data_IF_224959810518
#
_entry.id   IF_224959810518
#
_cell.length_a   1.000
_cell.length_b   1.000
_cell.length_c   1.000
_cell.angle_alpha   90.00
_cell.angle_beta   90.00
_cell.angle_gamma   90.00
#
_symmetry.space_group_name_H-M   'P 1'
#
loop_
_entity.id
_entity.type
_entity.pdbx_description
1 polymer ?
#
# COMPACT_ATOMS: atom_id res chain seq x y z
N UNK A 1 0.54 20.36 -4.80
CA UNK A 1 0.85 18.93 -5.51
C UNK A 1 -0.19 18.42 -3.94
N UNK A 2 -1.23 17.41 -4.68
CA UNK A 2 -2.16 16.76 -3.66
C UNK A 2 -1.70 15.08 -4.11
N UNK A 3 -1.74 14.22 -3.85
CA UNK A 3 -1.36 12.74 -4.43
C UNK A 3 -2.00 11.76 -3.48
N UNK A 4 -2.34 10.83 -4.59
CA UNK A 4 -3.23 9.51 -4.36
C UNK A 4 -2.67 8.69 -4.13
N UNK A 5 -2.24 7.85 -2.67
CA UNK A 5 -1.64 6.23 -2.95
C UNK A 5 -2.73 5.17 -2.56
N UNK A 6 -2.67 4.09 -3.74
CA UNK A 6 -3.02 3.19 -3.34
C UNK A 6 -2.26 1.92 -3.05
N UNK A 7 -2.68 1.73 -1.62
CA UNK A 7 -1.42 0.03 -0.96
C UNK A 7 -2.22 -0.98 -1.05
N UNK A 8 -1.12 -1.92 -1.58
CA UNK A 8 -2.19 -3.40 -2.05
C UNK A 8 -0.44 -4.02 -0.89
N UNK A 9 -1.12 -5.12 -0.69
CA UNK A 9 0.00 -5.91 0.45
C UNK A 9 1.03 -7.19 -0.28
N UNK A 10 0.51 -7.88 -1.58
CA UNK A 10 1.29 -8.79 -1.93
C UNK A 10 2.69 -8.48 -2.47
N UNK A 11 3.03 -7.25 -2.89
CA UNK A 11 4.13 -6.68 -3.31
C UNK A 11 4.76 -5.83 -2.84
N UNK A 12 4.56 -5.70 -1.13
CA UNK A 12 4.90 -5.25 0.10
C UNK A 12 6.36 -5.83 0.05
N UNK A 13 7.94 -4.98 0.26
CA UNK A 13 9.00 -5.50 0.29
C UNK A 13 8.99 -6.53 1.86
N UNK A 14 9.46 -7.87 1.02
CA UNK A 14 9.76 -8.96 2.15
C UNK A 14 8.05 -9.57 2.05
N UNK A 15 7.28 -9.14 1.33
CA UNK A 15 6.08 -10.42 0.91
C UNK A 15 6.89 -11.35 0.04
N UNK A 16 6.71 -12.69 0.76
CA UNK A 16 7.29 -13.51 -0.77
C UNK A 16 6.08 -14.69 -0.32
N UNK A 17 5.33 -14.54 0.05
CA UNK A 17 4.22 -15.76 0.17
C UNK A 17 3.05 -15.27 0.31
N UNK A 18 1.99 -15.81 0.36
CA UNK A 18 0.78 -16.00 0.47
C UNK A 18 0.01 -15.72 1.84
N UNK A 19 0.69 -16.43 3.01
CA UNK A 19 1.00 -15.88 4.45
C UNK A 19 0.93 -14.63 4.91
N UNK A 20 1.65 -13.88 3.60
CA UNK A 20 1.74 -12.55 4.69
C UNK A 20 0.71 -11.14 4.26
N UNK A 21 -0.26 -12.36 2.58
CA UNK A 21 -1.34 -11.65 2.19
C UNK A 21 -2.72 -11.86 2.41
N UNK A 22 -2.49 -12.79 3.29
CA UNK A 22 -4.07 -12.96 3.60
C UNK A 22 -3.96 -12.67 5.44
N UNK A 23 -5.52 -12.60 5.23
CA UNK A 23 -5.55 -12.27 6.88
C UNK A 23 -5.66 -13.05 8.21
N UNK A 24 -6.11 -14.64 7.89
CA UNK A 24 -5.69 -16.03 8.36
C UNK A 24 -3.93 -16.22 8.59
N UNK A 25 -2.90 -15.75 7.38
CA UNK A 25 -2.42 -15.96 7.43
C UNK A 25 -1.12 -15.66 8.64
N UNK A 26 -0.22 -16.62 8.89
CA UNK A 26 0.87 -16.67 10.03
C UNK A 26 1.53 -15.27 9.99
N UNK A 27 1.61 -14.79 8.86
CA UNK A 27 2.67 -13.60 8.49
C UNK A 27 2.22 -12.12 8.56
N UNK A 28 0.71 -12.53 8.28
CA UNK A 28 -0.01 -10.92 8.20
C UNK A 28 0.29 -9.73 9.24
N UNK A 29 0.25 -10.12 10.37
CA UNK A 29 0.66 -9.32 11.10
C UNK A 29 1.93 -8.13 10.94
N UNK A 30 2.94 -9.20 10.15
CA UNK A 30 4.14 -9.04 10.18
C UNK A 30 4.19 -7.93 8.98
N UNK A 31 3.18 -8.60 7.87
CA UNK A 31 3.46 -7.87 6.64
C UNK A 31 2.54 -6.27 6.73
N UNK A 32 1.49 -6.46 7.45
CA UNK A 32 1.15 -4.97 8.04
C UNK A 32 1.85 -3.83 8.80
N UNK A 33 2.80 -4.47 8.99
CA UNK A 33 3.63 -3.74 9.49
C UNK A 33 4.53 -2.98 8.43
N UNK A 34 4.80 -3.98 8.04
CA UNK A 34 6.03 -3.84 6.72
C UNK A 34 4.94 -2.82 5.63
N UNK A 35 3.59 -2.87 5.41
CA UNK A 35 2.73 -2.21 4.42
C UNK A 35 2.74 -0.33 4.76
N UNK A 36 2.28 -0.81 6.09
CA UNK A 36 2.61 0.57 6.60
C UNK A 36 4.34 1.60 6.45
N UNK A 37 5.00 0.96 7.33
CA UNK A 37 6.03 1.48 6.84
C UNK A 37 6.79 2.01 5.14
N UNK A 38 6.41 1.27 4.27
CA UNK A 38 6.67 1.32 2.95
C UNK A 38 5.72 2.82 2.60
N UNK A 39 4.56 2.76 3.16
CA UNK A 39 3.53 3.95 2.94
C UNK A 39 4.04 5.04 3.63
N UNK A 40 4.47 4.96 4.84
CA UNK A 40 5.52 6.14 5.33
C UNK A 40 6.71 6.59 5.14
N UNK A 41 7.44 5.98 4.61
CA UNK A 41 8.29 5.97 3.42
C UNK A 41 8.23 7.02 2.34
N UNK A 42 6.95 6.73 1.53
CA UNK A 42 6.64 7.09 -0.02
C UNK A 42 5.83 8.72 1.18
N UNK A 43 5.38 8.41 1.79
CA UNK A 43 4.52 9.68 2.11
C UNK A 43 5.69 11.12 2.80
N UNK A 44 6.82 10.22 3.56
CA UNK A 44 7.42 11.44 4.05
C UNK A 44 8.43 12.08 2.98
N UNK A 45 9.10 10.98 1.88
CA UNK A 45 9.58 11.55 0.73
C UNK A 45 8.91 12.66 0.15
N UNK A 46 7.30 12.43 -0.52
CA UNK A 46 6.49 13.20 -0.77
C UNK A 46 6.36 14.36 -0.19
N UNK A 47 6.37 14.63 0.92
CA UNK A 47 5.99 15.65 1.72
C UNK A 47 7.91 16.56 2.09
N UNK A 48 8.29 15.55 1.98
CA UNK A 48 9.83 16.77 1.68
C UNK A 48 10.31 17.44 0.32
N UNK A 49 9.63 16.80 -0.85
CA UNK A 49 9.27 17.18 -1.83
C UNK A 49 8.50 17.98 -2.32
N UNK A 50 7.29 18.25 -1.50
CA UNK A 50 6.58 19.42 -1.50
C UNK A 50 5.33 18.83 -1.41
N UNK A 51 5.11 17.98 -1.86
CA UNK A 51 3.36 17.30 -1.30
C UNK A 51 2.66 18.02 -0.23
N UNK A 52 1.52 18.64 -0.55
CA UNK A 52 1.20 19.20 0.35
C UNK A 52 -0.19 18.15 1.38
N UNK A 53 -1.11 17.57 0.01
CA UNK A 53 -1.88 16.70 0.90
C UNK A 53 -1.60 15.57 0.19
N UNK A 54 -1.94 14.13 1.03
CA UNK A 54 -1.27 13.01 0.81
C UNK A 54 -2.78 12.34 1.28
N UNK A 55 -3.17 11.28 0.29
CA UNK A 55 -4.29 10.51 0.57
C UNK A 55 -4.25 9.41 0.42
N UNK A 56 -4.07 8.03 1.34
CA UNK A 56 -3.62 6.70 1.29
C UNK A 56 -4.99 6.60 1.38
N UNK A 57 -5.37 5.26 0.35
CA UNK A 57 -6.12 4.49 0.09
C UNK A 57 -5.77 3.19 0.52
N UNK A 58 -6.14 1.88 1.52
CA UNK A 58 -5.75 1.15 1.47
C UNK A 58 -6.89 -0.14 0.29
N UNK A 59 -6.03 -0.67 -0.01
CA UNK A 59 -6.40 -1.27 -1.27
C UNK A 59 -6.76 -3.00 -1.10
N UNK A 60 -5.85 -3.74 0.07
CA UNK A 60 -5.78 -5.08 0.21
C UNK A 60 -6.81 -5.75 0.75
N UNK A 61 -7.77 -6.51 0.15
CA UNK A 61 -8.54 -7.43 1.14
C UNK A 61 -9.63 -7.14 1.48
N UNK A 62 -9.72 -6.73 2.76
CA UNK A 62 -10.79 -5.89 3.60
C UNK A 62 -10.63 -4.68 3.74
N UNK A 63 -9.46 -3.82 3.56
CA UNK A 63 -9.20 -2.89 2.97
C UNK A 63 -8.43 -2.03 4.73
N UNK A 64 -8.21 -2.86 5.40
CA UNK A 64 -8.14 -2.66 7.04
C UNK A 64 -6.79 -2.91 6.95
N UNK A 65 -5.68 -2.83 6.60
CA UNK A 65 -4.53 -3.31 7.05
C UNK A 65 -3.49 -2.77 7.22
N UNK A 66 -3.44 -0.98 6.73
CA UNK A 66 -2.64 0.02 7.10
C UNK A 66 -3.40 0.21 8.47
N UNK A 67 -1.94 0.20 9.50
CA UNK A 67 -1.43 0.82 11.40
C UNK A 67 -2.20 2.16 11.52
N UNK A 68 -3.18 2.72 11.54
CA UNK A 68 -3.86 4.31 11.70
C UNK A 68 -2.66 4.33 12.68
N UNK A 69 -2.41 3.74 13.83
CA UNK A 69 -1.74 4.03 15.05
C UNK A 69 -0.06 4.76 15.01
N UNK A 70 0.85 3.30 13.58
CA UNK A 70 2.11 3.66 13.23
C UNK A 70 1.65 4.75 11.85
N UNK A 71 0.96 4.89 11.05
CA UNK A 71 0.72 5.71 9.60
C UNK A 71 1.15 7.68 10.27
N UNK A 72 1.96 7.94 9.05
CA UNK A 72 2.24 9.22 9.49
C UNK A 72 1.16 10.39 9.38
N UNK A 73 1.16 11.20 10.68
CA UNK A 73 -0.29 11.72 11.34
C UNK A 73 -0.44 13.25 10.13
N UNK A 74 0.73 12.99 9.16
CA UNK A 74 0.18 14.46 8.54
C UNK A 74 -0.80 14.06 6.75
N UNK A 75 -1.05 12.68 6.83
CA UNK A 75 -1.75 11.93 5.71
C UNK A 75 -3.09 11.69 6.44
N UNK A 76 -3.78 11.67 5.52
CA UNK A 76 -5.20 10.74 5.21
C UNK A 76 -5.34 9.46 5.06
N UNK A 77 -6.32 8.57 6.14
CA UNK A 77 -6.42 7.32 5.41
C UNK A 77 -7.94 6.98 5.07
N UNK A 78 -8.00 6.41 4.03
CA UNK A 78 -9.11 5.48 3.62
C UNK A 78 -8.96 4.14 4.04
N UNK A 79 -9.74 3.76 4.95
CA UNK A 79 -9.98 2.21 5.31
C UNK A 79 -11.22 1.82 5.54
N UNK A 80 -11.29 0.07 5.63
CA UNK A 80 -12.35 -0.64 5.33
C UNK A 80 -12.92 -0.72 4.33
N UNK A 81 -14.15 -1.79 4.20
CA UNK A 81 -14.81 -2.19 2.99
C UNK A 81 -16.20 -2.17 3.05
N UNK A 82 -17.31 -2.11 2.30
CA UNK A 82 -17.09 -1.75 1.13
C UNK A 82 -16.82 -0.33 0.44
N UNK A 83 -16.29 -0.45 -0.37
CA UNK A 83 -15.67 1.23 -0.96
C UNK A 83 -16.32 0.93 -2.26
N UNK A 84 -17.15 2.49 -2.71
CA UNK A 84 -17.96 2.21 -4.37
C UNK A 84 -16.68 2.23 -5.27
N UNK A 85 -15.51 2.87 -5.26
CA UNK A 85 -14.19 2.82 -6.07
C UNK A 85 -13.15 2.42 -5.63
N UNK A 86 -13.73 0.69 -4.45
CA UNK A 86 -12.55 -0.02 -4.18
C UNK A 86 -11.01 0.44 -4.32
N UNK A 87 -10.18 -0.46 -4.56
CA UNK A 87 -8.95 0.13 -4.60
C UNK A 87 -8.02 1.59 -5.49
N UNK A 88 -9.54 2.69 -5.86
CA UNK A 88 -9.28 3.99 -5.72
C UNK A 88 -10.31 4.62 -5.20
N UNK A 89 -10.71 4.03 -4.07
CA UNK A 89 -11.38 4.96 -3.20
C UNK A 89 -11.20 6.57 -2.70
N UNK A 90 -11.21 7.29 -2.81
CA UNK A 90 -11.29 8.72 -2.99
C UNK A 90 -10.49 9.57 -3.94
N UNK A 91 -10.55 8.84 -5.05
CA UNK A 91 -9.53 9.98 -5.98
C UNK A 91 -10.58 10.12 -6.80
N UNK A 92 -10.08 11.61 -7.59
CA UNK A 92 -11.03 12.88 -8.47
C UNK A 92 -10.39 13.67 -9.33
N UNK A 93 -10.38 14.39 -10.20
CA UNK A 93 -9.64 15.20 -10.95
C UNK A 93 -9.08 16.28 -10.26
N UNK A 94 -8.74 16.54 -8.79
CA UNK A 94 -8.22 17.52 -8.00
C UNK A 94 -6.50 16.78 -8.13
N UNK A 95 -6.07 15.36 -7.90
CA UNK A 95 -5.07 14.77 -7.42
C UNK A 95 -4.05 15.34 -8.66
N UNK A 96 -3.12 15.67 -8.56
CA UNK A 96 -1.70 15.75 -9.33
C UNK A 96 -1.15 14.24 -9.69
N UNK A 97 -1.28 13.40 -8.96
CA UNK A 97 -0.25 12.16 -9.09
C UNK A 97 -1.48 10.87 -8.12
N UNK A 98 -1.28 9.62 -9.26
CA UNK A 98 -1.46 9.05 -8.53
C UNK A 98 -0.31 7.80 -8.15
N UNK A 99 -0.04 6.86 -6.99
CA UNK A 99 0.98 6.38 -7.19
C UNK A 99 0.54 4.49 -6.35
N UNK A 100 1.17 3.68 -7.08
CA UNK A 100 0.53 2.50 -6.60
C UNK A 100 1.72 1.64 -5.66
N UNK A 101 1.66 1.36 -4.45
CA UNK A 101 2.67 0.93 -3.48
C UNK A 101 2.03 -0.70 -3.40
N UNK A 102 3.07 -1.61 -3.40
CA UNK A 102 2.57 -3.23 -3.06
C UNK A 102 1.81 -3.71 -3.92
N UNK A 103 2.00 -3.18 -5.13
CA UNK A 103 0.77 -3.92 -6.10
C UNK A 103 1.69 -5.33 -6.48
N UNK A 104 0.69 -6.35 -7.20
CA UNK A 104 1.26 -7.46 -8.09
C UNK A 104 0.97 -7.38 -9.87
N UNK A 105 1.69 -8.53 -10.01
CA UNK A 105 1.35 -8.94 -11.26
C UNK A 105 0.17 -9.13 -11.53
N UNK A 106 -0.70 -9.14 -12.48
CA UNK A 106 -1.93 -9.69 -13.32
C UNK A 106 -2.19 -11.16 -12.61
N UNK A 107 -3.63 -11.52 -12.29
CA UNK A 107 -3.86 -12.79 -12.61
C UNK A 107 -3.04 -13.42 -13.69
N UNK A 108 -2.61 -14.60 -14.32
CA UNK A 108 -2.44 -15.50 -15.78
C UNK A 108 -0.93 -14.77 -16.36
N UNK A 109 -0.45 -13.46 -15.76
CA UNK A 109 0.77 -13.05 -16.44
C UNK A 109 1.85 -14.70 -16.46
N UNK A 110 2.80 -14.87 -17.10
CA UNK A 110 3.59 -15.81 -17.15
C UNK A 110 4.72 -15.54 -16.15
N UNK A 111 5.23 -13.87 -15.51
CA UNK A 111 5.79 -13.56 -14.71
C UNK A 111 5.55 -13.54 -13.11
N UNK A 112 5.31 -14.60 -12.41
CA UNK A 112 4.52 -14.01 -10.98
C UNK A 112 5.95 -13.51 -10.21
N UNK A 113 4.98 -12.56 -9.82
CA UNK A 113 6.02 -12.05 -8.73
C UNK A 113 6.57 -12.03 -7.14
N UNK A 114 6.43 -13.42 -7.36
CA UNK A 114 7.37 -13.97 -6.23
C UNK A 114 8.65 -13.67 -6.41
N UNK A 115 9.37 -12.27 -6.27
CA UNK A 115 10.80 -11.85 -6.17
C UNK A 115 11.18 -12.07 -4.87
N UNK A 116 11.60 -13.44 -5.11
CA UNK A 116 12.94 -14.14 -4.40
C UNK A 116 14.05 -12.69 -3.59
N UNK A 117 13.91 -12.58 -2.88
CA UNK A 117 15.43 -11.53 -2.36
C UNK A 117 16.40 -12.51 -2.42
N UNK A 118 17.16 -11.99 -3.78
CA UNK A 118 18.33 -12.72 -3.53
C UNK A 118 18.97 -11.29 -2.84
N UNK A 119 19.59 -11.53 -1.57
CA UNK A 119 20.69 -10.48 -1.57
C UNK A 119 22.25 -10.95 -2.57
N UNK A 120 22.23 -9.95 -3.45
CA UNK A 120 23.56 -10.27 -3.64
C UNK A 120 24.37 -8.48 -3.08
N UNK A 121 25.38 -8.63 -2.32
CA UNK A 121 26.25 -7.67 -1.70
C UNK A 121 26.76 -7.90 -0.44
#
# INVERSE_FOLDING_TARGET
>A
MRVFISADIEGIWGAVSRKQASSDGSDYLRARKLMTKEVNLACEALLENGAKEIVVNDAHGLMDNILIEELNPKVQLISGSPKPLSMMQGIDQEFDKAIFIGYHSRAGSSKSNLITPTMEG
#
